data_IF_146456993774
#
_entry.id   IF_146456993774
#
_cell.length_a   1.000
_cell.length_b   1.000
_cell.length_c   1.000
_cell.angle_alpha   90.00
_cell.angle_beta   90.00
_cell.angle_gamma   90.00
#
_symmetry.space_group_name_H-M   'P 1'
#
loop_
_entity.id
_entity.type
_entity.pdbx_description
1 polymer ?
#
# COMPACT_ATOMS: atom_id res chain seq x y z
N UNK A 1 14.33 -1.90 -28.87
CA UNK A 1 15.50 -1.49 -27.97
C UNK A 1 14.93 -2.30 -26.73
N UNK A 2 16.07 -3.05 -26.29
CA UNK A 2 15.49 -4.12 -25.42
C UNK A 2 15.36 -3.36 -24.10
N UNK A 3 13.97 -3.31 -23.63
CA UNK A 3 14.11 -2.74 -22.12
C UNK A 3 14.77 -3.53 -21.00
N UNK A 4 15.42 -4.35 -20.90
CA UNK A 4 15.87 -5.42 -19.57
C UNK A 4 15.00 -4.74 -18.42
N UNK A 5 14.12 -5.73 -18.10
CA UNK A 5 13.59 -5.70 -16.84
C UNK A 5 14.21 -6.42 -15.54
N UNK A 6 14.34 -5.65 -14.25
CA UNK A 6 15.29 -5.46 -13.30
C UNK A 6 14.23 -6.33 -12.15
N UNK A 7 14.73 -6.85 -11.02
CA UNK A 7 13.86 -7.37 -9.76
C UNK A 7 14.68 -6.62 -9.07
N UNK A 8 13.82 -6.61 -7.62
CA UNK A 8 14.45 -6.47 -6.36
C UNK A 8 13.61 -6.80 -5.18
N UNK A 9 13.90 -7.73 -4.40
CA UNK A 9 13.53 -8.11 -3.45
C UNK A 9 13.88 -7.71 -2.22
N UNK A 10 12.85 -7.33 -1.29
CA UNK A 10 13.59 -6.57 -0.09
C UNK A 10 12.30 -6.58 0.95
N UNK A 11 13.18 -5.87 1.98
CA UNK A 11 12.15 -5.70 3.55
C UNK A 11 11.77 -4.20 3.01
N UNK A 12 10.38 -4.08 4.01
CA UNK A 12 9.92 -2.87 3.77
C UNK A 12 10.13 -2.28 5.13
N UNK A 13 10.98 -0.89 5.54
CA UNK A 13 11.03 -0.33 6.01
C UNK A 13 9.91 0.92 6.16
N UNK A 14 9.73 1.38 7.44
CA UNK A 14 8.75 1.94 7.83
C UNK A 14 9.19 3.27 8.50
N UNK A 15 9.32 4.75 8.20
CA UNK A 15 10.23 5.89 8.50
C UNK A 15 8.89 6.92 8.77
N UNK A 16 9.32 8.10 9.54
CA UNK A 16 8.35 9.46 8.91
C UNK A 16 9.80 10.04 9.62
N UNK A 17 10.16 11.12 8.54
CA UNK A 17 11.39 11.84 8.77
C UNK A 17 12.49 10.71 9.24
N UNK A 18 13.44 11.59 10.40
CA UNK A 18 14.46 10.93 10.69
C UNK A 18 14.25 9.40 11.68
N UNK A 19 13.09 9.35 11.88
CA UNK A 19 11.89 8.61 13.21
C UNK A 19 11.66 6.85 11.81
N UNK A 20 12.47 5.92 12.64
CA UNK A 20 12.56 4.67 12.29
C UNK A 20 11.31 4.15 13.34
N UNK A 21 9.89 3.43 12.25
CA UNK A 21 9.07 2.81 13.63
C UNK A 21 9.15 1.58 13.24
N UNK A 22 9.65 0.43 12.84
CA UNK A 22 10.26 -0.79 12.28
C UNK A 22 10.01 -1.28 11.01
N UNK A 23 9.62 -2.46 10.80
CA UNK A 23 9.40 -3.00 9.28
C UNK A 23 7.78 -3.32 9.46
N UNK A 24 7.24 -3.67 8.39
CA UNK A 24 5.91 -4.25 8.01
C UNK A 24 6.19 -5.94 7.97
N UNK A 25 5.60 -6.41 9.16
CA UNK A 25 5.04 -7.67 9.56
C UNK A 25 4.62 -7.97 8.16
N UNK A 26 5.13 -9.57 7.71
CA UNK A 26 4.21 -10.39 7.05
C UNK A 26 3.11 -11.16 7.64
N UNK A 27 2.91 -10.50 8.48
CA UNK A 27 1.81 -10.81 9.26
C UNK A 27 0.26 -10.26 9.20
N UNK A 28 -1.14 -10.32 8.42
CA UNK A 28 -1.84 -9.64 9.01
C UNK A 28 -2.91 -9.25 10.04
N UNK A 29 -3.21 -8.15 10.50
CA UNK A 29 -4.05 -7.76 11.62
C UNK A 29 -5.71 -8.48 11.70
N UNK A 30 -5.92 -8.76 12.57
CA UNK A 30 -7.73 -9.47 12.65
C UNK A 30 -8.35 -8.95 11.55
N UNK A 31 -8.29 -7.81 11.22
CA UNK A 31 -9.07 -7.52 9.75
C UNK A 31 -8.35 -7.74 8.19
N UNK A 32 -7.44 -8.50 8.19
CA UNK A 32 -6.23 -8.77 7.06
C UNK A 32 -5.48 -7.88 6.17
N UNK A 33 -5.42 -6.56 7.35
CA UNK A 33 -4.57 -5.72 6.52
C UNK A 33 -3.05 -5.77 7.08
N UNK A 34 -1.96 -5.38 6.50
CA UNK A 34 -0.35 -4.75 7.14
C UNK A 34 -0.83 -3.53 7.76
N UNK A 35 0.09 -3.63 8.44
CA UNK A 35 0.19 -2.52 9.72
C UNK A 35 0.99 -2.86 10.90
N UNK A 36 1.21 -4.22 11.15
CA UNK A 36 1.82 -4.51 12.76
C UNK A 36 3.51 -4.33 12.61
N UNK A 37 4.01 -3.87 12.38
CA UNK A 37 5.41 -3.43 12.60
C UNK A 37 6.71 -4.36 13.33
N UNK A 38 7.55 -4.89 13.22
CA UNK A 38 8.51 -5.04 13.48
C UNK A 38 9.98 -4.67 14.02
N UNK A 39 10.54 -4.81 14.91
CA UNK A 39 11.95 -3.66 15.01
C UNK A 39 13.30 -4.31 14.78
N UNK A 40 13.21 -5.34 13.70
CA UNK A 40 14.36 -5.74 12.93
C UNK A 40 13.83 -6.67 11.27
N UNK A 41 14.92 -6.53 11.02
CA UNK A 41 14.87 -6.99 9.36
C UNK A 41 14.70 -8.75 9.29
N UNK A 42 15.17 -9.30 10.36
CA UNK A 42 14.72 -10.81 9.80
C UNK A 42 12.89 -11.06 10.23
N UNK A 43 12.48 -12.15 9.35
CA UNK A 43 11.56 -12.28 9.66
C UNK A 43 10.38 -11.17 8.77
N UNK A 44 11.03 -9.94 8.24
CA UNK A 44 10.18 -9.25 7.78
C UNK A 44 9.41 -9.35 6.89
N UNK A 45 8.33 -9.06 6.49
CA UNK A 45 7.54 -8.85 4.96
C UNK A 45 8.66 -8.79 4.16
N UNK A 46 9.04 -9.36 2.64
CA UNK A 46 9.34 -9.61 1.79
C UNK A 46 8.46 -8.98 0.32
N UNK A 47 9.22 -7.57 -0.02
CA UNK A 47 8.36 -7.17 -1.23
C UNK A 47 9.23 -7.57 -2.31
N UNK A 48 8.96 -8.35 -3.49
CA UNK A 48 9.70 -8.35 -4.76
C UNK A 48 8.65 -7.35 -5.67
N UNK A 49 9.31 -6.61 -6.50
CA UNK A 49 9.30 -4.98 -7.64
C UNK A 49 9.89 -5.76 -8.58
N UNK A 50 9.02 -5.82 -9.77
CA UNK A 50 9.83 -5.68 -11.49
C UNK A 50 9.75 -4.61 -11.71
N UNK A 51 10.81 -4.14 -12.26
CA UNK A 51 10.79 -2.70 -13.00
C UNK A 51 11.75 -2.57 -14.01
N UNK A 52 11.72 -1.46 -15.06
CA UNK A 52 12.30 -1.51 -16.66
C UNK A 52 13.36 -0.33 -16.27
N UNK A 53 13.08 0.99 -15.64
CA UNK A 53 13.32 2.14 -15.65
C UNK A 53 13.80 2.64 -13.96
N UNK A 54 14.27 3.76 -14.35
CA UNK A 54 15.07 4.75 -12.96
C UNK A 54 14.10 5.16 -12.21
N UNK A 55 13.08 5.22 -12.74
CA UNK A 55 11.52 5.76 -11.89
C UNK A 55 10.21 5.25 -12.44
N UNK A 56 10.20 3.86 -12.04
CA UNK A 56 9.21 2.88 -12.90
C UNK A 56 7.59 3.92 -11.67
N UNK A 57 6.88 3.53 -12.47
CA UNK A 57 5.34 3.72 -11.67
C UNK A 57 4.52 2.67 -12.06
N UNK A 58 3.41 2.54 -11.66
CA UNK A 58 2.03 1.50 -11.59
C UNK A 58 3.07 0.25 -11.82
N UNK A 59 3.46 0.40 -10.47
CA UNK A 59 4.09 -1.57 -10.16
C UNK A 59 3.40 -2.29 -9.27
N UNK A 60 3.09 -2.97 -9.39
CA UNK A 60 3.55 -4.52 -8.79
C UNK A 60 4.32 -4.73 -7.32
N UNK A 61 3.53 -4.79 -6.31
CA UNK A 61 4.95 -5.82 -5.24
C UNK A 61 3.94 -6.82 -5.08
N UNK A 62 5.20 -8.20 -4.91
CA UNK A 62 4.95 -9.33 -4.65
C UNK A 62 5.24 -9.76 -2.82
N UNK A 63 4.02 -9.85 -2.16
CA UNK A 63 4.86 -10.11 -0.85
C UNK A 63 4.87 -11.54 -0.92
N UNK A 64 6.11 -12.03 -1.03
CA UNK A 64 6.97 -12.88 -1.19
C UNK A 64 7.02 -14.15 0.23
N UNK A 65 6.80 -13.76 1.10
CA UNK A 65 6.17 -14.42 2.39
C UNK A 65 4.55 -13.64 2.80
N UNK A 66 3.59 -13.43 2.13
CA UNK A 66 2.67 -12.73 2.69
C UNK A 66 2.10 -14.15 3.33
N UNK A 67 0.50 -13.98 3.94
CA UNK A 67 -0.01 -15.08 4.90
C UNK A 67 -0.39 -16.20 4.15
N UNK A 68 -1.06 -15.78 2.91
CA UNK A 68 -1.55 -16.65 2.04
C UNK A 68 -1.88 -16.28 0.72
N UNK A 69 -1.32 -17.10 -0.06
CA UNK A 69 -0.44 -17.47 -1.41
C UNK A 69 -2.13 -16.60 -2.72
N UNK A 70 -3.41 -17.18 -2.11
CA UNK A 70 -4.45 -16.48 -2.54
C UNK A 70 -4.45 -14.91 -2.94
N UNK A 71 -3.87 -13.95 -1.91
CA UNK A 71 -3.75 -12.44 -2.04
C UNK A 71 -2.08 -12.20 -2.19
N UNK A 72 -1.34 -12.34 -3.22
CA UNK A 72 0.06 -12.49 -3.01
C UNK A 72 0.48 -10.87 -3.65
N UNK A 73 -0.49 -10.34 -3.93
CA UNK A 73 0.13 -9.26 -4.21
C UNK A 73 -0.49 -7.97 -2.94
N UNK A 74 1.28 -7.36 -2.82
CA UNK A 74 1.17 -5.89 -1.69
C UNK A 74 0.28 -5.38 -2.29
N UNK A 75 -0.85 -4.72 -2.37
CA UNK A 75 -1.64 -3.58 -2.89
C UNK A 75 -2.66 -3.19 -1.70
N UNK A 76 -3.44 -2.27 -2.13
CA UNK A 76 -4.61 -1.67 -1.21
C UNK A 76 -6.38 -2.05 -1.86
N UNK A 77 -6.82 -2.45 -0.79
CA UNK A 77 -8.13 -2.03 -0.81
C UNK A 77 -9.19 -0.68 -0.12
N UNK A 78 -10.29 0.18 -0.71
CA UNK A 78 -10.79 0.67 -0.56
C UNK A 78 -11.02 0.23 1.12
N UNK A 79 -11.24 1.84 1.76
CA UNK A 79 -12.13 1.92 3.14
C UNK A 79 -13.48 1.54 3.26
N UNK A 80 -13.51 0.61 4.13
CA UNK A 80 -14.95 0.60 4.42
C UNK A 80 -16.13 1.36 4.47
N UNK A 81 -15.88 2.67 4.75
CA UNK A 81 -16.31 3.86 5.27
C UNK A 81 -16.40 4.66 4.03
N UNK A 82 -16.15 4.60 2.89
CA UNK A 82 -15.43 5.53 1.25
C UNK A 82 -16.87 5.50 0.82
N UNK A 83 -17.89 6.61 0.25
CA UNK A 83 -18.70 6.99 -0.88
C UNK A 83 -18.28 6.57 -2.13
N UNK A 84 -16.95 6.98 -2.59
CA UNK A 84 -16.65 6.66 -3.72
C UNK A 84 -14.54 6.26 -3.87
N UNK A 85 -14.16 5.61 -5.02
CA UNK A 85 -12.90 5.65 -4.96
C UNK A 85 -12.10 6.63 -5.36
N UNK A 86 -11.93 7.79 -5.32
CA UNK A 86 -11.25 8.96 -5.83
C UNK A 86 -10.24 9.89 -4.76
N UNK A 87 -9.00 9.69 -4.48
CA UNK A 87 -8.53 10.52 -4.30
C UNK A 87 -8.43 12.14 -4.59
N UNK A 88 -8.68 12.73 -3.94
CA UNK A 88 -8.53 14.38 -4.24
C UNK A 88 -8.55 15.03 -3.18
N UNK A 89 -7.97 16.15 -3.45
CA UNK A 89 -7.80 17.75 -1.95
C UNK A 89 -9.22 17.57 -1.29
N UNK A 90 -9.35 17.60 0.15
CA UNK A 90 -10.39 17.41 0.85
C UNK A 90 -11.16 16.33 0.85
N UNK A 91 -11.29 15.22 0.14
CA UNK A 91 -11.57 13.51 0.54
C UNK A 91 -10.93 13.20 1.78
N UNK A 92 -12.28 12.13 2.47
CA UNK A 92 -11.92 11.24 3.67
C UNK A 92 -11.24 10.02 2.80
N UNK A 93 -11.53 10.02 1.67
CA UNK A 93 -11.48 8.59 0.93
C UNK A 93 -9.89 8.11 1.30
N UNK A 94 -9.49 6.61 2.01
CA UNK A 94 -8.57 5.90 2.29
C UNK A 94 -8.49 4.67 1.72
N UNK A 95 -7.47 4.02 1.75
CA UNK A 95 -7.69 2.32 1.47
C UNK A 95 -6.26 1.82 2.20
N UNK A 96 -6.83 0.33 2.64
CA UNK A 96 -5.95 0.03 3.59
C UNK A 96 -4.98 -0.73 2.77
N UNK A 97 -3.63 -1.27 3.15
CA UNK A 97 -2.57 -1.95 2.81
C UNK A 97 -3.11 -3.20 2.75
N UNK A 98 -3.11 -3.89 2.11
CA UNK A 98 -3.44 -5.59 2.29
C UNK A 98 -3.38 -6.47 1.07
N UNK A 99 -3.10 -7.60 1.50
CA UNK A 99 -2.75 -8.77 0.47
C UNK A 99 -4.01 -8.69 -0.69
N UNK A 100 -3.62 -8.51 -1.67
CA UNK A 100 -4.61 -8.56 -3.12
C UNK A 100 -4.55 -9.30 -4.15
N UNK A 101 -5.62 -9.73 -5.13
CA UNK A 101 -5.43 -10.61 -6.36
C UNK A 101 -4.94 -9.02 -7.33
N UNK A 102 -4.30 -9.62 -8.45
CA UNK A 102 -3.77 -8.61 -9.37
C UNK A 102 -5.05 -7.59 -10.31
N UNK A 103 -4.78 -6.20 -10.30
CA UNK A 103 -5.33 -5.54 -11.26
C UNK A 103 -4.44 -5.06 -12.11
N UNK A 104 -5.09 -4.68 -13.83
CA UNK A 104 -4.10 -4.17 -14.62
C UNK A 104 -3.58 -3.03 -13.97
N UNK A 105 -2.11 -2.48 -14.52
CA UNK A 105 -1.27 -1.23 -14.19
C UNK A 105 -1.95 -0.19 -14.78
N UNK A 106 -2.16 0.60 -13.78
CA UNK A 106 -3.10 1.81 -14.79
C UNK A 106 -3.99 2.10 -14.37
N UNK A 107 -5.40 1.08 -14.40
CA UNK A 107 -6.66 0.65 -14.50
C UNK A 107 -7.18 1.57 -13.22
N UNK A 108 -8.17 1.95 -12.91
CA UNK A 108 -8.90 2.50 -11.68
C UNK A 108 -9.13 1.17 -10.70
N UNK A 109 -9.66 1.55 -9.62
CA UNK A 109 -10.06 0.53 -8.33
C UNK A 109 -11.11 0.11 -8.95
N UNK A 110 -11.13 -1.62 -8.76
CA UNK A 110 -12.56 -2.30 -8.74
C UNK A 110 -12.26 -3.01 -7.86
N UNK A 111 -13.95 -3.77 -8.29
CA UNK A 111 -13.76 -5.42 -6.91
C UNK A 111 -13.20 -6.32 -7.14
N UNK A 112 -12.78 -6.78 -6.08
CA UNK A 112 -11.43 -8.03 -6.42
C UNK A 112 -11.40 -8.64 -5.07
N UNK A 113 -10.86 -10.05 -5.58
CA UNK A 113 -10.74 -10.91 -3.91
C UNK A 113 -9.43 -10.26 -3.22
N UNK A 114 -9.53 -9.97 -2.32
CA UNK A 114 -8.36 -9.43 -1.14
C UNK A 114 -8.54 -10.16 0.35
N UNK A 115 -7.85 -9.95 0.79
CA UNK A 115 -7.69 -10.18 2.48
C UNK A 115 -8.16 -9.71 3.39
N UNK A 116 -8.58 -8.56 2.94
CA UNK A 116 -9.80 -7.33 3.78
C UNK A 116 -11.04 -8.38 4.07
N UNK A 117 -11.55 -7.98 2.31
CA UNK A 117 -12.96 -8.99 2.46
C UNK A 117 -12.44 -10.30 3.16
N UNK A 118 -11.76 -10.69 2.67
CA UNK A 118 -11.78 -12.74 3.30
C UNK A 118 -11.83 -12.58 4.53
N UNK A 119 -11.66 -11.88 5.35
CA UNK A 119 -11.63 -11.65 6.65
C UNK A 119 -12.86 -10.75 7.10
N UNK A 120 -13.56 -9.56 6.60
CA UNK A 120 -14.65 -9.01 6.74
C UNK A 120 -15.77 -9.44 6.39
N UNK A 121 -15.84 -10.06 5.36
CA UNK A 121 -16.57 -10.37 4.60
C UNK A 121 -17.94 -8.74 3.97
N UNK A 122 -16.68 -8.13 3.45
CA UNK A 122 -16.79 -6.92 2.88
C UNK A 122 -16.29 -6.52 1.80
N UNK A 123 -17.35 -6.59 0.85
CA UNK A 123 -16.36 -6.50 -0.93
C UNK A 123 -16.08 -5.04 -1.19
N UNK A 124 -14.84 -5.00 -1.38
CA UNK A 124 -14.12 -3.59 -1.54
C UNK A 124 -13.77 -3.38 -2.52
N UNK A 125 -13.14 -1.92 -3.39
CA UNK A 125 -12.41 -2.29 -4.70
C UNK A 125 -11.06 -2.31 -4.44
N UNK A 126 -10.35 -2.63 -5.52
CA UNK A 126 -8.71 -3.33 -4.97
C UNK A 126 -8.19 -2.26 -5.88
N UNK A 127 -6.92 -2.06 -5.81
CA UNK A 127 -5.76 -1.97 -6.54
C UNK A 127 -4.41 -2.58 -6.23
N UNK A 128 -3.66 -3.52 -7.66
CA UNK A 128 -2.68 -3.91 -6.70
C UNK A 128 -1.16 -3.23 -7.61
N UNK A 129 -1.28 -2.42 -8.35
CA UNK A 129 -0.49 -1.88 -9.20
C UNK A 129 0.12 -0.12 -8.69
N UNK A 130 0.07 -0.27 -7.15
CA UNK A 130 0.25 1.19 -6.66
C UNK A 130 1.18 1.66 -6.59
N UNK A 131 2.86 1.10 -6.65
CA UNK A 131 4.09 1.52 -6.28
C UNK A 131 4.40 2.32 -7.36
N UNK A 132 5.35 3.12 -6.56
CA UNK A 132 6.15 3.92 -7.72
C UNK A 132 7.83 3.62 -6.74
N UNK A 133 8.50 2.76 -7.65
CA UNK A 133 9.63 2.37 -6.99
C UNK A 133 10.65 3.20 -7.24
N UNK A 134 12.01 4.37 -6.48
CA UNK A 134 13.55 4.76 -7.24
C UNK A 134 14.29 3.78 -6.63
N UNK A 135 14.98 3.30 -7.30
CA UNK A 135 16.10 2.20 -7.37
C UNK A 135 17.33 2.85 -6.20
N UNK A 136 17.72 4.18 -6.48
CA UNK A 136 19.03 4.68 -5.63
C UNK A 136 18.73 5.31 -4.58
N UNK A 137 17.61 5.22 -4.04
CA UNK A 137 17.41 5.57 -2.69
C UNK A 137 16.06 4.41 -1.87
N UNK A 138 16.23 3.21 -2.49
CA UNK A 138 15.41 2.25 -2.52
C UNK A 138 13.87 3.02 -2.05
N UNK A 139 13.32 4.31 -2.20
CA UNK A 139 11.92 4.56 -1.71
C UNK A 139 10.74 4.22 -2.32
N UNK A 140 9.98 3.66 -1.78
CA UNK A 140 8.52 2.75 -2.46
C UNK A 140 7.60 4.14 -1.98
N UNK A 141 6.88 4.41 -3.18
CA UNK A 141 5.35 5.19 -3.05
C UNK A 141 4.64 5.25 -3.32
N UNK A 142 3.27 5.58 -2.69
CA UNK A 142 2.09 4.54 -3.37
C UNK A 142 1.09 6.06 -4.56
N UNK A 143 0.73 5.80 -5.50
CA UNK A 143 -0.19 6.17 -6.17
C UNK A 143 -1.23 5.39 -6.61
N UNK A 144 -2.61 6.37 -6.22
CA UNK A 144 -4.13 5.75 -6.35
C UNK A 144 -4.66 6.53 -8.15
N UNK A 145 -5.14 5.24 -8.72
CA UNK A 145 -5.84 5.45 -10.11
C UNK A 145 -7.48 5.92 -9.64
N UNK A 146 -8.17 7.04 -9.92
CA UNK A 146 -9.25 7.82 -9.60
C UNK A 146 -9.87 6.99 -10.48
N UNK A 147 -11.62 7.38 -10.74
CA UNK A 147 -12.44 6.61 -11.36
C UNK A 147 -12.18 7.41 -12.78
N UNK A 148 -11.92 8.56 -13.24
CA UNK A 148 -11.81 9.21 -14.58
C UNK A 148 -9.89 8.95 -14.85
N UNK A 149 -9.24 7.71 -14.47
CA UNK A 149 -8.13 7.62 -14.79
C UNK A 149 -7.29 8.53 -14.74
N UNK A 150 -6.77 9.41 -13.88
CA UNK A 150 -6.59 10.22 -13.18
C UNK A 150 -5.72 9.60 -11.90
N UNK A 151 -4.11 10.10 -12.22
CA UNK A 151 -3.18 9.44 -11.00
C UNK A 151 -3.08 10.57 -10.25
N UNK A 152 -3.66 10.47 -8.45
CA UNK A 152 -3.74 11.27 -7.03
C UNK A 152 -2.46 10.50 -6.98
N UNK A 153 -1.86 11.31 -5.85
CA UNK A 153 -0.67 10.81 -4.79
C UNK A 153 -1.88 10.05 -3.68
N UNK A 154 -1.12 8.74 -3.23
CA UNK A 154 -1.51 8.48 -2.41
C UNK A 154 -0.62 8.38 -1.08
N UNK A 155 -0.62 8.90 -0.07
CA UNK A 155 0.05 9.44 1.12
C UNK A 155 -0.35 8.03 1.82
N UNK A 156 1.04 7.31 2.62
CA UNK A 156 0.97 6.24 3.16
C UNK A 156 0.76 6.94 4.86
N UNK A 157 -0.42 6.42 5.55
CA UNK A 157 -0.45 6.70 7.19
C UNK A 157 -0.15 5.55 7.90
N UNK A 158 0.33 5.34 9.14
CA UNK A 158 0.09 4.62 10.21
C UNK A 158 -1.07 4.63 11.30
N UNK A 159 -1.89 3.86 11.45
CA UNK A 159 -2.41 3.55 12.89
C UNK A 159 -2.01 2.68 13.98
N UNK A 160 -1.54 3.24 14.93
CA UNK A 160 -0.76 1.95 15.58
C UNK A 160 -1.39 1.40 16.66
N UNK A 161 -2.21 2.09 16.88
CA UNK A 161 -3.61 1.62 17.50
C UNK A 161 -4.12 0.38 17.00
N UNK A 162 -4.49 0.11 15.70
CA UNK A 162 -5.28 -0.31 15.11
C UNK A 162 -4.08 -1.38 14.41
N UNK A 163 -2.56 -1.06 14.40
CA UNK A 163 -1.37 -1.71 13.88
C UNK A 163 -1.61 -1.74 12.40
N UNK A 164 -2.42 -0.66 12.15
CA UNK A 164 -2.99 -0.74 10.32
C UNK A 164 -2.14 0.32 9.66
N UNK A 165 -1.99 0.28 8.40
CA UNK A 165 -1.01 0.92 6.91
C UNK A 165 -2.29 1.27 6.05
N UNK A 166 -2.01 2.71 5.78
CA UNK A 166 -3.26 2.73 4.98
C UNK A 166 -2.96 4.00 4.16
N UNK A 167 -3.46 4.42 2.69
CA UNK A 167 -3.11 5.22 2.14
C UNK A 167 -4.63 6.57 2.02
N UNK A 168 -4.22 7.41 1.89
CA UNK A 168 -5.10 8.14 2.49
C UNK A 168 -4.83 9.49 1.06
N UNK A 169 -5.87 10.65 0.08
CA UNK A 169 -5.93 11.40 -0.55
C UNK A 169 -5.19 12.48 -0.15
N UNK A 170 -6.19 12.81 1.43
CA UNK A 170 -5.73 14.28 1.41
C UNK A 170 -5.73 13.85 3.74
N UNK A 171 -4.15 13.42 3.51
CA UNK A 171 -4.25 13.01 5.04
C UNK A 171 -4.68 14.57 6.27
N UNK A 172 -4.60 15.32 5.72
CA UNK A 172 -5.23 16.63 6.42
C UNK A 172 -6.31 16.94 6.79
N UNK A 173 -7.42 16.28 5.65
CA UNK A 173 -8.64 16.02 5.69
C UNK A 173 -9.33 14.83 6.43
N UNK A 174 -8.51 13.55 6.08
CA UNK A 174 -9.06 12.61 7.28
C UNK A 174 -8.46 12.63 7.98
N UNK A 175 -7.74 13.34 8.91
CA UNK A 175 -6.98 13.29 10.37
C UNK A 175 -8.00 14.51 10.72
N UNK A 176 -8.67 15.65 10.14
CA UNK A 176 -9.51 16.68 10.98
C UNK A 176 -10.87 15.97 10.98
N UNK A 177 -11.30 14.86 10.26
CA UNK A 177 -12.58 14.10 10.15
C UNK A 177 -12.90 13.05 11.00
N UNK A 178 -11.65 12.35 11.18
CA UNK A 178 -11.36 11.69 12.09
C UNK A 178 -10.92 11.90 13.85
N UNK A 179 -10.90 13.09 14.02
CA UNK A 179 -10.32 13.89 15.16
C UNK A 179 -8.84 13.27 15.34
N UNK A 180 -7.96 12.72 15.00
CA UNK A 180 -7.34 11.52 15.14
C UNK A 180 -6.01 12.01 13.66
N UNK A 181 -4.72 12.11 14.48
CA UNK A 181 -3.31 12.55 13.82
C UNK A 181 -2.57 11.19 13.87
N UNK A 182 -2.90 10.52 12.76
CA UNK A 182 -2.08 9.45 12.26
C UNK A 182 -1.05 10.36 11.56
N UNK A 183 0.52 9.59 11.84
CA UNK A 183 1.59 9.76 11.60
C UNK A 183 1.53 9.19 9.77
N UNK A 184 1.90 10.38 8.90
CA UNK A 184 2.29 10.05 7.76
C UNK A 184 3.55 9.80 7.47
N UNK A 185 3.89 8.30 7.30
CA UNK A 185 4.91 7.48 6.76
C UNK A 185 5.43 7.26 5.09
N UNK A 186 6.84 6.73 5.11
CA UNK A 186 7.21 5.86 4.09
C UNK A 186 7.93 4.94 4.04
N UNK A 187 7.65 4.26 2.71
CA UNK A 187 8.04 2.94 2.75
C UNK A 187 9.55 3.28 2.20
N UNK A 188 10.80 2.50 2.56
CA UNK A 188 11.80 2.33 1.72
C UNK A 188 12.47 0.79 1.89
N UNK A 189 12.79 0.10 0.69
CA UNK A 189 12.85 -1.13 0.09
C UNK A 189 14.52 -1.13 0.48
N UNK A 190 14.92 -2.16 1.66
CA UNK A 190 16.08 -2.31 2.21
C UNK A 190 16.62 -3.86 2.14
#
# INVERSE_FOLDING_TARGET
MNILSRKVTCNVLVKSGSKTFGYVSPIWNGYGEYGTLQSSKPGALRVEITYSSTSPSKLNGIAVNGPDSRFPMFGAAMGFSTNDTDFKTGSLNYAYIVGTTQTSPGSPAKLGPNSFTAKTQFDVPIESAIWEYKPTTGSLTARWINSDSSSAPAYIMYAADEKTLFIAGDPSAFSDATSTSYPQVTFTCV
#
